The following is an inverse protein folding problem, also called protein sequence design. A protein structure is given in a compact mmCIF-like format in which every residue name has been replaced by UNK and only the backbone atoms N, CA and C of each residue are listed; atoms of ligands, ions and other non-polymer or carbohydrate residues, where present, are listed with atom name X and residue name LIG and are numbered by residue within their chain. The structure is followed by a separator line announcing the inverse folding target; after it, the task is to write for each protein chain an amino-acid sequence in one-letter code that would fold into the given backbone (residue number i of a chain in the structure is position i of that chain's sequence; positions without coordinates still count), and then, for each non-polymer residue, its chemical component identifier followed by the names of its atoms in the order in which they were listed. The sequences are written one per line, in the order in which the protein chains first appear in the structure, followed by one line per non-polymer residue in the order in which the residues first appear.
data_IF_383766680714
#
_entry.id   IF_383766680714
#
_cell.length_a   1.000
_cell.length_b   1.000
_cell.length_c   1.000
_cell.angle_alpha   90.00
_cell.angle_beta   90.00
_cell.angle_gamma   90.00
#
_symmetry.space_group_name_H-M   'P 1'
#
loop_
_entity.id
_entity.type
_entity.pdbx_description
1 polymer ?
#
# COMPACT_ATOMS: atom_id res chain seq x y z
N UNK A 1 31.19 17.84 8.08
CA UNK A 1 29.58 17.83 8.08
C UNK A 1 29.41 17.78 6.61
N UNK A 2 29.15 16.63 5.93
CA UNK A 2 29.27 16.94 4.18
C UNK A 2 27.79 16.22 4.21
N UNK A 3 26.77 16.71 4.33
CA UNK A 3 25.60 15.97 3.83
C UNK A 3 25.44 15.71 1.97
N UNK A 4 25.97 14.76 1.77
CA UNK A 4 25.56 13.75 0.30
C UNK A 4 24.53 13.98 0.72
N UNK A 5 23.30 14.36 -0.15
CA UNK A 5 22.38 14.52 -0.30
C UNK A 5 22.40 13.52 -1.49
N UNK A 6 22.06 12.29 -1.31
CA UNK A 6 21.79 11.16 -2.32
C UNK A 6 21.31 11.52 -3.85
N UNK A 7 21.47 12.37 -5.21
CA UNK A 7 20.97 12.37 -5.69
C UNK A 7 19.88 11.57 -6.16
N UNK A 8 18.71 11.20 -6.58
CA UNK A 8 18.04 10.20 -6.73
C UNK A 8 18.48 9.96 -8.62
N UNK A 9 19.40 8.46 -8.22
CA UNK A 9 20.00 7.37 -9.70
C UNK A 9 19.11 7.66 -10.18
N UNK A 10 19.70 7.20 -11.73
CA UNK A 10 18.32 6.31 -12.31
C UNK A 10 18.23 4.49 -11.86
N UNK A 11 17.02 4.46 -11.74
CA UNK A 11 16.52 3.17 -11.45
C UNK A 11 17.59 2.42 -12.66
N UNK A 12 18.13 0.49 -12.00
CA UNK A 12 17.97 -0.12 -12.92
C UNK A 12 16.89 -0.72 -13.51
N UNK A 13 16.66 -1.36 -14.56
CA UNK A 13 15.15 -1.96 -14.93
C UNK A 13 14.42 -2.93 -14.29
N UNK A 14 15.10 -3.73 -13.59
CA UNK A 14 14.28 -4.43 -12.29
C UNK A 14 13.40 -3.57 -11.19
N UNK A 15 14.07 -2.76 -10.73
CA UNK A 15 13.91 -1.62 -9.87
C UNK A 15 12.39 -1.14 -10.64
N UNK A 16 12.55 -0.31 -11.82
CA UNK A 16 11.77 -0.01 -12.90
C UNK A 16 11.05 -0.68 -12.83
N UNK A 17 10.64 -1.72 -13.69
CA UNK A 17 9.60 -2.90 -14.00
C UNK A 17 9.04 -3.31 -12.37
N UNK A 18 9.48 -3.22 -10.96
CA UNK A 18 8.67 -3.61 -10.19
C UNK A 18 7.99 -2.63 -9.74
N UNK A 19 8.28 -1.09 -9.81
CA UNK A 19 7.81 0.25 -9.72
C UNK A 19 6.66 -0.07 -11.00
N UNK A 20 6.45 -0.55 -11.93
CA UNK A 20 5.42 -0.01 -13.21
C UNK A 20 4.62 -1.06 -12.83
N UNK A 21 5.18 -2.79 -12.30
CA UNK A 21 3.96 -3.77 -11.42
C UNK A 21 3.25 -3.13 -10.91
N UNK A 22 4.20 -2.46 -9.28
CA UNK A 22 3.36 -1.66 -8.57
C UNK A 22 1.81 -0.84 -8.88
N UNK A 23 2.37 0.00 -9.93
CA UNK A 23 1.54 1.49 -10.10
C UNK A 23 0.43 0.49 -11.25
N UNK A 24 0.58 -0.43 -11.63
CA UNK A 24 -0.73 -1.37 -12.52
C UNK A 24 -1.25 -1.99 -11.26
N UNK A 25 -0.96 -2.59 -9.91
CA UNK A 25 -1.94 -3.43 -8.93
C UNK A 25 -2.83 -1.93 -8.43
N UNK A 26 -1.99 -0.86 -8.34
CA UNK A 26 -2.64 0.35 -7.60
C UNK A 26 -3.97 0.73 -8.78
N UNK A 27 -3.28 0.85 -9.91
CA UNK A 27 -4.45 1.57 -11.05
C UNK A 27 -5.71 0.59 -11.28
N UNK A 28 -5.29 -0.87 -10.96
CA UNK A 28 -6.54 -1.84 -11.09
C UNK A 28 -7.25 -2.20 -9.92
N UNK A 29 -7.07 -1.61 -8.54
CA UNK A 29 -7.50 -1.41 -7.30
C UNK A 29 -8.61 0.19 -7.70
N UNK A 30 -8.39 1.01 -8.24
CA UNK A 30 -9.45 2.49 -8.38
C UNK A 30 -10.67 2.16 -8.42
N UNK A 31 -11.49 1.20 -9.38
CA UNK A 31 -12.65 1.66 -9.25
C UNK A 31 -13.43 0.81 -8.05
N UNK A 32 -12.77 -0.56 -7.84
CA UNK A 32 -13.39 -0.91 -6.21
C UNK A 32 -13.09 0.41 -4.93
N UNK A 33 -12.20 1.33 -4.79
CA UNK A 33 -11.98 2.07 -4.06
C UNK A 33 -13.19 2.97 -4.20
N UNK A 34 -13.53 3.64 -5.61
CA UNK A 34 -14.28 4.86 -6.06
C UNK A 34 -15.82 3.87 -5.57
N UNK A 35 -16.02 2.79 -5.85
CA UNK A 35 -17.18 1.88 -5.51
C UNK A 35 -17.56 1.79 -3.58
N UNK A 36 -15.92 1.32 -3.57
CA UNK A 36 -16.46 1.81 -1.83
C UNK A 36 -16.58 3.16 -1.15
N UNK A 37 -16.45 4.25 -1.76
CA UNK A 37 -16.77 5.71 -1.15
C UNK A 37 -17.84 5.87 -1.78
N UNK A 38 -17.98 5.48 -3.08
CA UNK A 38 -19.74 6.06 -3.27
C UNK A 38 -20.56 5.29 -2.77
N UNK A 39 -20.34 4.02 -1.92
CA UNK A 39 -21.18 2.99 -1.34
C UNK A 39 -20.91 3.85 0.40
N UNK A 40 -20.16 4.68 1.06
CA UNK A 40 -20.33 4.79 2.27
C UNK A 40 -20.95 6.33 1.75
N UNK A 41 -21.25 7.03 0.81
CA UNK A 41 -21.25 8.48 0.93
C UNK A 41 -23.05 8.11 0.71
N UNK A 42 -23.63 7.15 -0.01
CA UNK A 42 -25.18 6.84 -0.45
C UNK A 42 -25.68 5.91 1.13
N UNK A 43 -24.69 4.97 1.88
CA UNK A 43 -25.15 4.27 3.11
C UNK A 43 -24.73 4.63 4.14
N UNK A 44 -23.73 5.64 4.56
CA UNK A 44 -22.67 5.84 5.51
C UNK A 44 -21.78 4.44 5.91
N UNK A 45 -21.42 4.77 6.92
CA UNK A 45 -20.30 4.07 7.65
C UNK A 45 -20.85 2.24 7.80
N UNK A 46 -20.01 1.40 7.83
CA UNK A 46 -20.25 0.25 8.33
C UNK A 46 -20.53 0.19 9.61
N UNK A 47 -21.54 -0.74 10.42
CA UNK A 47 -21.02 -0.99 11.81
C UNK A 47 -19.88 -1.54 12.16
N UNK A 48 -20.08 -0.40 13.64
CA UNK A 48 -18.56 -0.95 14.42
C UNK A 48 -17.99 -2.11 14.57
N UNK A 49 -19.50 -3.31 15.16
CA UNK A 49 -19.31 -4.18 15.07
C UNK A 49 -19.29 -5.48 13.98
N UNK A 50 -18.99 -4.82 12.77
CA UNK A 50 -18.77 -5.54 11.61
C UNK A 50 -17.34 -5.26 11.20
N UNK A 51 -15.92 -3.98 12.00
CA UNK A 51 -15.00 -3.52 11.38
C UNK A 51 -14.26 -4.25 12.39
N UNK A 52 -12.73 -4.31 12.02
CA UNK A 52 -11.66 -4.60 12.86
C UNK A 52 -11.17 -3.72 13.69
N UNK A 53 -10.40 -3.68 14.78
CA UNK A 53 -9.65 -2.80 15.41
C UNK A 53 -8.73 -2.07 15.03
N UNK A 54 -8.55 -0.68 14.42
CA UNK A 54 -7.25 -0.42 13.84
C UNK A 54 -5.53 -1.12 14.60
N UNK A 55 -5.64 -1.34 15.54
CA UNK A 55 -4.72 -2.26 16.07
C UNK A 55 -4.55 -3.57 15.70
N UNK A 56 -5.60 -4.18 15.39
CA UNK A 56 -5.52 -5.95 15.43
C UNK A 56 -5.35 -5.89 14.31
N UNK A 57 -5.59 -4.99 13.20
CA UNK A 57 -5.45 -5.08 11.75
C UNK A 57 -3.89 -4.34 11.56
N UNK A 58 -3.69 -3.48 11.96
CA UNK A 58 -2.11 -2.75 11.74
C UNK A 58 -0.91 -3.81 12.11
N UNK A 59 -1.31 -4.37 13.45
CA UNK A 59 -0.27 -5.61 14.02
C UNK A 59 -0.25 -6.93 13.11
N UNK A 60 -1.55 -7.36 12.85
CA UNK A 60 -1.58 -8.40 11.92
C UNK A 60 -0.68 -8.36 10.12
N UNK A 61 -1.20 -6.54 9.93
CA UNK A 61 -0.31 -6.32 8.42
C UNK A 61 1.43 -6.03 8.96
N UNK A 62 1.83 -6.12 9.86
CA UNK A 62 2.82 -5.67 10.18
C UNK A 62 3.89 -6.92 10.47
N UNK A 63 3.22 -8.30 11.28
CA UNK A 63 3.57 -9.61 10.85
C UNK A 63 3.30 -9.74 10.06
N UNK A 64 2.96 -9.97 8.95
CA UNK A 64 2.59 -10.37 7.37
C UNK A 64 3.94 -9.69 6.39
N UNK A 65 4.62 -8.25 7.48
CA UNK A 65 5.33 -7.89 6.38
C UNK A 65 6.94 -8.21 6.92
N UNK A 66 7.22 -8.25 8.25
CA UNK A 66 8.04 -9.09 8.94
C UNK A 66 8.02 -10.27 8.58
N UNK A 67 7.37 -11.44 8.08
CA UNK A 67 7.32 -12.72 7.59
C UNK A 67 7.97 -13.00 5.91
N UNK A 68 7.65 -11.63 5.31
CA UNK A 68 7.85 -11.31 3.80
C UNK A 68 9.59 -11.54 3.45
N UNK A 69 10.46 -11.29 4.71
CA UNK A 69 11.53 -11.00 4.50
C UNK A 69 12.25 -10.01 3.08
N UNK A 70 13.29 -9.64 3.38
CA UNK A 70 13.70 -7.61 2.38
C UNK A 70 13.77 -8.89 1.08
N UNK A 71 13.06 -8.29 0.12
CA UNK A 71 13.43 -8.38 -0.99
C UNK A 71 13.92 -7.30 -1.38
N UNK A 72 15.41 -7.01 -1.45
CA UNK A 72 16.59 -6.38 -1.23
C UNK A 72 17.10 -7.39 -2.14
N UNK A 73 17.11 -6.71 -4.00
CA UNK A 73 17.93 -7.41 -4.90
C UNK A 73 19.12 -6.04 -4.29
#
# INVERSE_FOLDING_TARGET
MDTRQKRPGVLDESAAASVRAYAADQRAKVDVLASVLEDIAANGYPAAESCVLWEEARDAHLERLAGEQPRVA
#
